data_IF_278356156155
#
_entry.id   IF_278356156155
#
_cell.length_a   1.000
_cell.length_b   1.000
_cell.length_c   1.000
_cell.angle_alpha   90.00
_cell.angle_beta   90.00
_cell.angle_gamma   90.00
#
_symmetry.space_group_name_H-M   'P 1'
#
loop_
_entity.id
_entity.type
_entity.pdbx_description
1 polymer ?
#
# COMPACT_ATOMS: atom_id res chain seq x y z
N UNK A 1 -10.64 -17.17 11.58
CA UNK A 1 -9.52 -16.56 12.51
C UNK A 1 -9.27 -15.25 11.93
N UNK A 2 -9.77 -14.23 12.23
CA UNK A 2 -9.76 -12.51 11.68
C UNK A 2 -8.27 -12.43 11.98
N UNK A 3 -7.48 -12.89 11.09
CA UNK A 3 -6.03 -12.28 11.35
C UNK A 3 -5.87 -11.01 11.43
N UNK A 4 -4.95 -10.85 12.48
CA UNK A 4 -4.20 -9.54 12.95
C UNK A 4 -3.80 -9.11 12.43
N UNK A 5 -4.09 -7.68 11.56
CA UNK A 5 -3.35 -6.61 10.39
C UNK A 5 -2.94 -5.95 11.32
N UNK A 6 -1.67 -5.69 10.67
CA UNK A 6 -0.50 -4.98 11.88
C UNK A 6 -0.40 -3.70 10.73
N UNK A 7 0.57 -2.71 11.02
CA UNK A 7 0.38 -1.11 10.97
C UNK A 7 1.06 -0.62 10.77
N UNK A 8 1.15 0.95 10.01
CA UNK A 8 1.72 2.05 9.38
C UNK A 8 1.86 3.42 10.74
N UNK A 9 3.10 3.04 11.27
CA UNK A 9 3.33 4.08 11.70
C UNK A 9 4.10 5.64 11.39
N UNK A 10 3.43 6.89 11.34
CA UNK A 10 3.78 7.74 10.41
C UNK A 10 4.58 9.24 11.43
N UNK A 11 5.63 8.88 11.40
CA UNK A 11 6.70 9.89 12.40
C UNK A 11 6.56 11.39 11.89
N UNK A 12 6.16 12.74 12.61
CA UNK A 12 6.64 14.10 12.15
C UNK A 12 6.72 15.16 12.86
N UNK A 13 7.31 15.88 12.69
CA UNK A 13 7.99 16.92 13.43
C UNK A 13 8.49 17.85 12.50
N UNK A 14 9.24 18.95 13.24
CA UNK A 14 10.18 20.10 12.86
C UNK A 14 11.60 19.18 12.24
N UNK A 15 12.29 19.85 11.22
CA UNK A 15 13.79 19.63 11.24
C UNK A 15 14.48 19.41 12.08
N UNK A 16 15.50 18.56 12.47
CA UNK A 16 16.08 17.90 13.69
C UNK A 16 15.49 17.86 14.87
N UNK A 17 14.04 17.79 15.18
CA UNK A 17 13.13 17.62 16.41
C UNK A 17 13.46 16.57 17.31
N UNK A 18 14.36 15.83 16.82
CA UNK A 18 14.33 14.21 17.42
C UNK A 18 13.68 13.32 16.98
N UNK A 19 13.09 13.49 15.97
CA UNK A 19 12.21 12.13 15.27
C UNK A 19 12.89 10.94 15.04
N UNK A 20 14.38 11.13 14.84
CA UNK A 20 15.27 9.50 14.72
C UNK A 20 15.17 9.12 15.63
N UNK A 21 15.60 9.53 16.69
CA UNK A 21 16.13 9.34 17.87
C UNK A 21 14.51 8.72 18.26
N UNK A 22 13.35 9.37 18.83
CA UNK A 22 12.57 8.76 19.10
C UNK A 22 11.81 7.45 18.13
N UNK A 23 12.36 7.43 16.77
CA UNK A 23 12.18 6.28 15.83
C UNK A 23 12.98 5.19 16.35
N UNK A 24 14.12 5.33 16.49
CA UNK A 24 15.20 3.95 16.75
C UNK A 24 14.49 3.63 18.74
N UNK A 25 14.15 4.34 19.27
CA UNK A 25 13.56 4.40 20.55
C UNK A 25 11.68 3.62 20.46
N UNK A 26 11.33 3.39 19.84
CA UNK A 26 9.54 2.98 19.32
C UNK A 26 10.34 1.57 18.66
N UNK A 27 11.14 2.04 17.59
CA UNK A 27 11.71 0.57 17.22
C UNK A 27 12.59 -0.44 18.22
N UNK A 28 13.17 -0.25 19.00
CA UNK A 28 13.71 -0.74 20.04
C UNK A 28 12.51 -1.73 21.30
N UNK A 29 11.53 -0.53 21.77
CA UNK A 29 10.54 -0.96 22.38
C UNK A 29 9.34 -2.18 21.17
N UNK A 30 9.54 -1.94 20.47
CA UNK A 30 8.12 -2.77 19.37
C UNK A 30 9.14 -4.22 19.09
N UNK A 31 10.31 -4.08 19.24
CA UNK A 31 11.10 -5.43 18.90
C UNK A 31 11.20 -6.61 19.89
N UNK A 32 10.95 -5.70 21.52
CA UNK A 32 10.93 -6.24 22.94
C UNK A 32 9.62 -6.76 22.45
N UNK A 33 8.57 -6.12 22.07
CA UNK A 33 6.84 -6.70 22.44
C UNK A 33 6.79 -7.72 21.90
N UNK A 34 7.15 -7.57 20.25
CA UNK A 34 7.41 -8.68 19.34
C UNK A 34 8.18 -9.81 19.74
N UNK A 35 8.84 -9.93 20.42
CA UNK A 35 9.78 -10.76 20.87
C UNK A 35 8.82 -11.69 22.20
N UNK A 36 8.49 -10.86 22.64
CA UNK A 36 8.09 -11.24 23.84
C UNK A 36 6.59 -12.09 23.86
N UNK A 37 5.69 -11.59 22.69
CA UNK A 37 4.43 -11.81 22.32
C UNK A 37 4.72 -13.45 21.95
N UNK A 38 5.61 -13.26 20.92
CA UNK A 38 5.93 -14.89 20.32
C UNK A 38 6.33 -16.09 21.10
N UNK A 39 6.64 -15.57 22.21
CA UNK A 39 6.90 -16.88 23.57
C UNK A 39 5.98 -17.24 24.35
N UNK A 40 4.95 -16.20 24.36
CA UNK A 40 3.39 -16.44 25.30
C UNK A 40 2.32 -16.86 23.73
N UNK A 41 2.11 -16.84 22.79
CA UNK A 41 1.07 -17.55 21.95
C UNK A 41 2.30 -17.80 20.71
N UNK A 42 1.86 -19.23 20.13
CA UNK A 42 2.52 -20.20 19.03
C UNK A 42 1.67 -19.10 17.81
N UNK A 43 1.85 -17.89 18.02
CA UNK A 43 0.96 -17.32 16.77
C UNK A 43 2.37 -15.87 15.75
N UNK A 44 2.15 -15.89 14.74
CA UNK A 44 2.99 -15.41 13.81
C UNK A 44 3.77 -14.14 14.11
N UNK A 45 5.18 -14.50 14.10
CA UNK A 45 5.70 -13.01 14.14
C UNK A 45 5.72 -12.09 13.53
N UNK A 46 5.50 -11.11 13.96
CA UNK A 46 5.02 -9.80 12.96
C UNK A 46 6.59 -9.45 12.51
N UNK A 47 7.10 -8.60 11.23
CA UNK A 47 7.98 -8.20 10.88
C UNK A 47 8.32 -6.62 10.97
N UNK A 48 9.28 -6.32 11.72
CA UNK A 48 9.59 -4.87 11.71
C UNK A 48 10.24 -4.03 11.00
N UNK A 49 9.79 -3.12 10.19
CA UNK A 49 10.50 -2.33 9.22
C UNK A 49 10.89 -0.98 9.42
N UNK A 50 12.03 0.00 9.50
CA UNK A 50 11.90 1.36 9.80
C UNK A 50 12.60 1.47 8.00
N UNK A 51 12.18 2.74 7.89
CA UNK A 51 11.96 3.63 6.64
C UNK A 51 12.31 4.67 7.27
N UNK A 52 13.30 5.41 6.60
CA UNK A 52 13.49 6.90 6.64
C UNK A 52 13.92 7.36 5.44
N UNK A 53 14.50 8.75 5.23
CA UNK A 53 15.22 9.47 4.07
C UNK A 53 16.56 9.11 4.17
N UNK A 54 17.08 8.85 5.46
CA UNK A 54 18.33 7.79 5.15
C UNK A 54 18.43 6.64 4.83
N UNK A 55 17.57 5.60 5.42
CA UNK A 55 17.45 4.64 4.39
C UNK A 55 17.34 4.22 3.08
N UNK A 56 16.47 5.57 2.59
CA UNK A 56 16.28 5.19 1.09
C UNK A 56 17.47 6.28 0.21
N UNK A 57 18.28 6.61 1.15
CA UNK A 57 19.99 7.21 0.36
C UNK A 57 19.10 8.83 0.18
N UNK A 58 18.39 9.50 0.58
CA UNK A 58 17.43 10.82 0.42
C UNK A 58 18.64 11.73 0.79
N UNK A 59 19.06 12.80 0.36
CA UNK A 59 19.84 14.00 0.72
C UNK A 59 18.75 15.13 1.08
N UNK A 60 18.78 15.51 2.48
CA UNK A 60 18.39 16.72 2.97
C UNK A 60 18.25 17.52 2.06
N UNK A 61 19.26 18.47 0.85
CA UNK A 61 18.82 19.12 -0.19
C UNK A 61 17.77 18.92 -0.75
N UNK A 62 17.10 17.66 -1.05
CA UNK A 62 16.12 17.65 -2.13
C UNK A 62 14.82 18.49 -1.34
N UNK A 63 14.98 18.94 -0.18
CA UNK A 63 13.89 19.81 0.53
C UNK A 63 14.04 21.28 0.24
N UNK A 64 15.66 21.59 -0.22
CA UNK A 64 15.77 23.10 -0.62
C UNK A 64 14.95 23.49 -2.03
N UNK A 65 13.80 24.28 -2.02
CA UNK A 65 13.11 24.56 -2.95
C UNK A 65 14.18 26.05 -3.44
N UNK A 66 14.98 26.25 -2.94
CA UNK A 66 15.81 27.71 -3.62
C UNK A 66 15.84 27.84 -4.84
N UNK A 67 15.72 28.56 -5.67
CA UNK A 67 15.74 29.00 -7.19
C UNK A 67 17.26 28.70 -7.28
N UNK A 68 18.27 28.97 -6.35
CA UNK A 68 19.62 28.88 -6.58
C UNK A 68 20.16 27.34 -6.83
N UNK A 69 19.35 26.37 -6.30
CA UNK A 69 19.50 24.79 -5.73
C UNK A 69 19.07 23.99 -6.98
N UNK A 70 18.23 24.19 -7.56
CA UNK A 70 17.40 23.73 -8.60
C UNK A 70 18.61 23.83 -9.90
N UNK A 71 18.33 22.11 -10.69
CA UNK A 71 19.18 22.14 -11.93
C UNK A 71 18.06 22.71 -12.59
N UNK A 72 18.75 23.52 -13.73
CA UNK A 72 18.00 24.24 -15.09
C UNK A 72 16.65 23.70 -15.18
N UNK A 73 16.90 22.82 -15.94
CA UNK A 73 15.94 21.68 -16.44
C UNK A 73 14.47 20.98 -15.84
N UNK A 74 14.73 21.57 -14.38
CA UNK A 74 13.40 20.95 -13.31
C UNK A 74 12.61 21.32 -14.00
N UNK A 75 11.19 20.98 -14.38
CA UNK A 75 10.10 21.68 -14.59
C UNK A 75 9.20 22.45 -13.34
N UNK A 76 9.93 22.23 -12.14
CA UNK A 76 9.03 22.97 -11.05
C UNK A 76 9.98 23.07 -9.82
N UNK A 77 10.70 23.39 -8.98
CA UNK A 77 10.83 23.78 -7.53
C UNK A 77 10.67 22.68 -6.43
N UNK A 78 9.45 22.03 -6.81
CA UNK A 78 8.80 20.72 -6.10
C UNK A 78 9.40 19.68 -6.65
N UNK A 79 10.05 19.52 -7.62
CA UNK A 79 10.16 18.06 -8.30
C UNK A 79 11.04 17.21 -7.56
N UNK A 80 12.47 17.66 -6.92
CA UNK A 80 13.04 16.82 -6.21
C UNK A 80 12.26 16.34 -4.56
N UNK A 81 11.80 17.08 -3.99
CA UNK A 81 11.04 16.85 -3.31
C UNK A 81 9.38 15.68 -3.04
N UNK A 82 9.27 16.15 -4.51
CA UNK A 82 8.50 15.22 -4.78
C UNK A 82 8.59 13.58 -5.31
N UNK A 83 9.81 13.23 -5.76
CA UNK A 83 10.58 12.12 -6.08
C UNK A 83 10.99 11.74 -4.99
N UNK A 84 11.06 12.30 -4.03
CA UNK A 84 11.63 11.90 -2.79
C UNK A 84 10.27 11.53 -1.84
N UNK A 85 9.46 11.67 -1.91
CA UNK A 85 8.09 11.34 -1.48
C UNK A 85 7.85 9.89 -2.04
N UNK A 86 8.16 9.81 -3.53
CA UNK A 86 7.50 8.93 -4.48
C UNK A 86 8.51 7.34 -3.93
N UNK A 87 9.72 7.87 -3.78
CA UNK A 87 10.44 6.64 -3.60
C UNK A 87 10.31 6.30 -1.78
N UNK A 88 10.01 7.15 -1.21
CA UNK A 88 9.56 6.65 0.62
C UNK A 88 7.88 5.80 0.24
N UNK A 89 7.02 6.87 -0.67
CA UNK A 89 5.79 5.89 -0.63
C UNK A 89 6.41 4.46 -1.29
N UNK A 90 7.18 4.44 -2.09
CA UNK A 90 7.63 2.98 -2.65
C UNK A 90 7.66 1.98 -1.77
N UNK A 91 9.10 2.51 -1.15
CA UNK A 91 9.31 1.63 -0.14
C UNK A 91 8.48 1.16 0.96
N UNK A 92 7.81 2.10 1.57
CA UNK A 92 6.65 1.66 2.58
C UNK A 92 5.66 0.55 2.07
N UNK A 93 5.09 1.11 0.56
CA UNK A 93 3.96 -0.11 -0.27
C UNK A 93 4.56 -1.76 -0.45
N UNK A 94 6.05 -1.53 -0.32
CA UNK A 94 6.54 -2.75 -0.94
C UNK A 94 6.24 -4.01 0.66
N UNK A 95 6.53 -3.03 1.63
CA UNK A 95 6.92 -3.49 2.75
C UNK A 95 5.39 -3.88 3.48
N UNK A 96 4.31 -2.96 3.53
CA UNK A 96 3.65 -2.92 3.28
C UNK A 96 2.30 -3.93 3.59
N UNK A 97 2.38 -4.61 4.88
CA UNK A 97 1.12 -5.87 4.82
C UNK A 97 0.41 -6.08 5.75
N UNK A 98 -0.66 -7.20 6.10
CA UNK A 98 -1.23 -7.36 7.66
C UNK A 98 -0.26 -7.84 8.55
N UNK A 99 0.83 -8.35 7.85
CA UNK A 99 1.91 -9.17 9.15
C UNK A 99 3.24 -8.33 9.54
N UNK A 100 3.24 -6.99 9.27
CA UNK A 100 4.20 -5.65 9.11
C UNK A 100 3.85 -5.03 9.90
N UNK A 101 5.31 -4.47 10.67
CA UNK A 101 5.01 -2.95 11.57
C UNK A 101 5.87 -1.90 11.11
N UNK A 102 5.50 -0.69 9.90
CA UNK A 102 6.02 -0.35 9.51
C UNK A 102 6.38 1.27 10.21
N UNK A 103 7.62 1.53 10.46
CA UNK A 103 7.75 2.83 11.25
C UNK A 103 8.55 3.96 10.63
N UNK A 104 7.69 4.58 9.75
CA UNK A 104 8.05 5.81 8.67
C UNK A 104 8.92 7.13 9.52
N UNK A 105 10.17 6.97 9.79
CA UNK A 105 11.22 8.08 10.21
C UNK A 105 11.58 9.36 9.32
N UNK A 106 10.59 10.52 8.91
CA UNK A 106 10.65 11.56 8.50
C UNK A 106 9.87 12.85 8.51
N UNK A 107 10.34 13.74 7.90
CA UNK A 107 9.48 14.85 8.50
C UNK A 107 8.21 14.67 8.24
N UNK A 108 6.98 14.36 7.32
CA UNK A 108 6.00 14.30 6.80
C UNK A 108 5.51 15.51 7.49
N UNK A 109 5.91 16.26 7.01
CA UNK A 109 5.20 17.67 7.17
C UNK A 109 3.96 18.50 6.41
N UNK A 110 3.64 17.70 5.56
CA UNK A 110 2.45 18.05 4.62
C UNK A 110 1.16 17.51 5.18
N UNK A 111 0.25 17.68 5.24
CA UNK A 111 -1.18 17.00 5.48
C UNK A 111 -1.43 15.89 3.94
N UNK A 112 -1.33 16.51 3.04
CA UNK A 112 -1.52 15.93 1.85
C UNK A 112 -0.91 14.79 1.66
N UNK A 113 0.49 14.58 1.90
CA UNK A 113 1.41 13.65 2.25
C UNK A 113 1.02 12.69 3.09
N UNK A 114 0.30 12.78 4.62
CA UNK A 114 0.19 12.08 5.32
C UNK A 114 -1.28 11.19 5.08
N UNK A 115 -1.77 12.11 4.14
CA UNK A 115 -2.98 11.82 3.56
C UNK A 115 -3.10 10.32 2.57
N UNK A 116 -1.80 10.63 1.88
CA UNK A 116 -1.35 9.41 0.59
C UNK A 116 -1.34 8.28 1.47
N UNK A 117 -0.53 8.56 2.70
CA UNK A 117 -0.08 7.07 3.72
C UNK A 117 -1.52 6.67 4.11
N UNK A 118 -2.18 7.48 4.91
CA UNK A 118 -3.33 7.07 5.21
C UNK A 118 -4.23 6.36 4.20
N UNK A 119 -4.44 6.81 3.33
CA UNK A 119 -5.15 5.99 1.82
C UNK A 119 -4.33 4.28 1.75
N UNK A 120 -2.76 4.40 1.48
CA UNK A 120 -2.35 3.44 1.39
C UNK A 120 -2.13 2.20 2.55
N UNK A 121 -2.33 2.66 3.51
CA UNK A 121 -2.74 1.50 4.96
C UNK A 121 -3.86 1.10 4.90
N UNK A 122 -4.92 1.95 4.57
CA UNK A 122 -6.19 1.72 3.70
C UNK A 122 -6.39 0.67 2.97
N UNK A 123 -5.71 0.47 1.65
CA UNK A 123 -5.66 -0.39 0.47
C UNK A 123 -5.06 -1.22 1.11
N UNK A 124 -3.94 -1.65 2.00
CA UNK A 124 -3.81 -2.82 2.36
C UNK A 124 -3.86 -3.47 3.34
N UNK A 125 -5.04 -2.67 3.79
CA UNK A 125 -6.39 -3.42 5.24
C UNK A 125 -5.23 -3.29 6.34
N UNK A 126 -4.73 -2.37 6.66
CA UNK A 126 -3.80 -2.27 7.52
C UNK A 126 -4.18 -1.11 8.77
N UNK A 127 -3.91 -0.57 10.30
CA UNK A 127 -4.36 0.55 10.93
C UNK A 127 -2.76 1.37 10.01
N UNK A 128 -3.15 2.66 10.19
CA UNK A 128 -2.18 3.70 10.53
C UNK A 128 -2.35 4.46 11.79
N UNK A 129 -1.22 5.37 12.41
CA UNK A 129 -1.58 6.03 13.47
C UNK A 129 -0.40 6.86 12.76
N UNK A 130 -0.29 8.23 13.94
CA UNK A 130 0.81 9.11 13.81
C UNK A 130 1.68 9.40 15.09
N UNK A 131 2.32 9.71 15.19
CA UNK A 131 3.19 10.05 16.16
C UNK A 131 3.93 11.42 15.85
N UNK A 132 4.00 12.37 16.26
CA UNK A 132 4.39 13.57 16.76
C UNK A 132 5.65 13.70 17.14
N UNK A 133 6.76 14.62 16.76
CA UNK A 133 7.54 14.35 17.94
C UNK A 133 7.74 15.81 18.21
N UNK A 134 7.63 16.69 19.18
CA UNK A 134 7.54 18.30 19.33
C UNK A 134 8.60 18.44 20.42
N UNK A 135 9.28 19.96 19.75
CA UNK A 135 10.30 20.40 20.33
C UNK A 135 10.09 21.96 19.91
N UNK A 136 10.83 22.62 20.68
CA UNK A 136 10.65 24.46 20.78
C UNK A 136 11.28 24.56 19.29
N UNK A 137 11.37 25.15 18.70
CA UNK A 137 11.96 25.98 17.63
C UNK A 137 13.61 25.99 17.68
N UNK A 138 13.52 27.08 18.67
CA UNK A 138 15.12 27.18 18.78
C UNK A 138 15.60 26.41 19.48
N UNK A 139 15.41 25.37 20.17
CA UNK A 139 15.76 24.11 20.37
C UNK A 139 16.42 23.22 19.58
N UNK A 140 15.01 23.23 18.34
CA UNK A 140 15.78 22.02 17.08
C UNK A 140 15.99 23.08 16.33
N UNK A 141 16.51 24.74 16.15
CA UNK A 141 17.44 25.79 15.33
C UNK A 141 18.68 24.91 16.10
N UNK A 142 18.93 25.10 17.48
CA UNK A 142 20.10 25.06 18.39
C UNK A 142 20.64 23.34 17.90
N UNK A 143 19.98 22.66 17.44
CA UNK A 143 20.71 21.26 16.91
C UNK A 143 21.25 21.34 15.74
N UNK A 144 20.72 21.82 14.82
CA UNK A 144 20.59 22.67 13.20
C UNK A 144 22.20 23.02 13.36
N UNK A 145 21.91 24.02 13.91
CA UNK A 145 23.59 24.87 14.04
C UNK A 145 24.86 23.98 14.84
N UNK A 146 24.39 23.34 15.47
CA UNK A 146 25.38 22.63 16.06
C UNK A 146 25.91 21.22 15.03
N UNK A 147 25.12 20.79 14.40
CA UNK A 147 25.54 19.77 13.35
C UNK A 147 26.33 20.72 11.91
N UNK A 148 25.93 22.07 11.65
CA UNK A 148 26.24 22.57 10.49
C UNK A 148 27.51 23.16 11.50
N UNK A 149 27.92 23.44 12.50
CA UNK A 149 29.23 23.85 13.11
C UNK A 149 30.20 22.25 13.00
N UNK A 150 30.04 21.57 13.12
CA UNK A 150 30.31 20.02 13.24
C UNK A 150 31.04 19.93 12.01
N UNK A 151 29.82 19.69 11.10
CA UNK A 151 29.84 19.94 9.35
C UNK A 151 31.00 20.59 8.71
N UNK A 152 31.19 22.10 9.22
CA UNK A 152 32.24 23.09 8.90
C UNK A 152 33.38 22.27 9.03
N UNK A 153 33.70 22.13 10.37
CA UNK A 153 34.65 21.60 11.37
C UNK A 153 35.62 20.20 10.57
N UNK A 154 34.80 19.39 9.99
CA UNK A 154 34.65 18.23 9.53
C UNK A 154 35.76 18.64 8.14
N UNK A 155 35.24 19.84 7.10
CA UNK A 155 35.38 19.90 6.21
C UNK A 155 36.81 20.49 5.97
N UNK A 156 37.01 22.16 7.24
CA UNK A 156 38.36 22.47 7.31
C UNK A 156 39.56 21.12 7.59
N UNK A 157 39.29 20.57 8.54
CA UNK A 157 40.13 19.45 9.08
C UNK A 157 40.48 18.17 7.30
N UNK A 158 39.81 18.07 7.03
CA UNK A 158 39.55 17.49 5.57
C UNK A 158 40.69 17.73 4.33
N UNK A 159 40.33 19.58 4.79
CA UNK A 159 41.30 20.64 3.69
C UNK A 159 42.86 21.00 3.99
N UNK A 160 42.66 20.36 5.44
CA UNK A 160 44.03 20.91 6.11
C UNK A 160 45.29 19.07 5.95
N UNK A 161 44.30 18.20 5.91
CA UNK A 161 44.97 16.93 5.52
C UNK A 161 45.17 16.48 4.31
N UNK A 162 44.62 17.34 3.22
CA UNK A 162 44.98 17.00 1.53
C UNK A 162 46.03 17.91 1.23
N UNK A 163 45.76 19.13 2.32
CA UNK A 163 46.94 20.37 1.55
C UNK A 163 48.36 19.43 2.48
N UNK A 164 48.35 19.57 4.29
CA UNK A 164 49.96 18.12 3.90
C UNK A 164 49.82 16.95 3.15
N UNK A 165 49.90 17.01 2.26
CA UNK A 165 50.63 15.95 1.37
C UNK A 165 50.96 14.31 1.83
N UNK A 166 51.08 14.27 3.13
CA UNK A 166 51.29 12.87 3.81
C UNK A 166 51.00 11.25 2.73
N UNK A 167 51.36 10.88 2.05
CA UNK A 167 50.85 9.24 1.79
C UNK A 167 51.62 8.63 3.10
N UNK A 168 50.39 8.58 3.55
CA UNK A 168 50.37 7.29 4.75
C UNK A 168 49.51 6.10 4.06
N UNK A 169 49.73 5.25 3.58
CA UNK A 169 48.57 4.34 3.40
C UNK A 169 48.38 3.14 4.44
N UNK A 170 47.54 2.48 4.57
CA UNK A 170 47.02 1.04 4.84
C UNK A 170 46.42 1.21 6.29
N UNK A 171 45.35 0.62 6.45
CA UNK A 171 44.80 0.41 7.78
C UNK A 171 43.04 0.53 7.26
N UNK A 172 42.93 -0.56 7.28
CA UNK A 172 41.46 -1.38 7.31
C UNK A 172 41.21 -1.95 8.99
N UNK A 173 39.82 -0.88 9.18
CA UNK A 173 39.34 -1.18 10.29
C UNK A 173 37.61 -1.70 10.37
N UNK A 174 36.92 -2.32 10.28
CA UNK A 174 35.58 -2.80 10.42
C UNK A 174 35.74 -2.34 11.59
N UNK A 175 34.51 -0.77 12.00
CA UNK A 175 33.70 0.02 12.66
C UNK A 175 32.43 -1.04 12.98
N UNK A 176 32.04 -1.24 14.00
CA UNK A 176 30.96 -1.76 14.57
C UNK A 176 30.12 -0.12 14.66
N UNK A 177 29.42 0.22 13.69
CA UNK A 177 28.50 1.94 13.67
C UNK A 177 27.58 2.13 14.85
N UNK A 178 28.15 2.69 15.61
CA UNK A 178 27.50 2.87 17.39
C UNK A 178 26.54 4.18 17.11
N UNK A 179 25.37 4.19 17.48
CA UNK A 179 23.74 5.14 17.32
C UNK A 179 24.63 6.48 17.29
N UNK A 180 25.44 6.94 17.62
CA UNK A 180 26.01 8.06 17.44
C UNK A 180 26.13 8.31 15.75
N UNK A 181 27.24 7.50 14.94
CA UNK A 181 27.44 7.72 13.73
C UNK A 181 26.31 7.70 12.64
N UNK A 182 25.16 7.07 12.59
CA UNK A 182 23.82 7.28 12.17
C UNK A 182 23.18 8.28 12.33
N UNK A 183 23.24 9.18 13.51
CA UNK A 183 23.15 10.58 13.66
C UNK A 183 24.02 11.38 12.51
N UNK A 184 25.06 11.27 12.61
CA UNK A 184 26.09 11.75 11.53
C UNK A 184 25.88 11.84 10.01
N UNK A 185 25.59 10.51 9.78
CA UNK A 185 24.99 10.23 8.26
C UNK A 185 24.09 10.68 7.70
N UNK A 186 23.33 11.30 8.45
CA UNK A 186 22.74 12.46 7.36
C UNK A 186 22.81 13.96 7.65
N UNK A 187 23.92 14.42 7.86
CA UNK A 187 24.60 15.48 7.92
C UNK A 187 23.61 16.81 8.50
N UNK A 188 23.76 17.83 8.39
CA UNK A 188 23.08 18.90 8.73
C UNK A 188 21.91 19.20 7.45
N UNK A 189 21.48 20.24 7.93
CA UNK A 189 20.34 20.90 7.06
C UNK A 189 20.66 22.25 6.88
N UNK A 190 20.74 23.29 5.51
CA UNK A 190 21.57 24.37 5.28
C UNK A 190 20.26 25.35 5.67
N UNK A 191 21.07 26.02 6.46
CA UNK A 191 19.97 27.07 7.16
C UNK A 191 18.89 27.89 6.83
N UNK A 192 18.57 28.29 5.27
CA UNK A 192 17.83 28.76 4.67
C UNK A 192 16.61 27.36 4.27
N UNK A 193 17.30 26.01 3.65
CA UNK A 193 16.24 24.86 3.83
C UNK A 193 15.29 24.79 5.20
N UNK A 194 16.26 24.68 6.06
CA UNK A 194 15.70 24.70 7.69
C UNK A 194 14.68 25.90 8.31
N UNK A 195 14.79 27.30 8.04
CA UNK A 195 13.95 28.25 8.03
C UNK A 195 12.57 27.53 7.28
N UNK A 196 12.41 27.31 5.88
CA UNK A 196 11.83 27.32 4.91
C UNK A 196 10.72 25.28 5.16
N UNK A 197 11.67 24.94 5.83
CA UNK A 197 10.78 23.67 5.81
C UNK A 197 10.10 24.05 7.39
N UNK A 198 10.61 24.66 8.69
CA UNK A 198 9.97 25.11 9.85
C UNK A 198 8.80 26.02 9.18
N UNK A 199 8.62 27.08 8.49
CA UNK A 199 7.83 27.85 8.13
C UNK A 199 6.12 26.63 7.38
N UNK A 200 7.19 25.63 6.32
CA UNK A 200 5.66 24.85 5.62
C UNK A 200 5.43 23.69 6.33
N UNK A 201 5.95 24.00 7.63
CA UNK A 201 5.15 22.55 8.37
C UNK A 201 3.97 22.97 8.93
N UNK A 202 3.10 21.42 8.42
CA UNK A 202 1.39 21.59 8.70
C UNK A 202 1.35 20.65 10.20
N UNK A 203 0.76 20.90 11.01
CA UNK A 203 0.56 20.38 12.51
C UNK A 203 -0.07 19.49 12.43
N UNK A 204 0.26 18.18 12.55
CA UNK A 204 -0.88 16.65 13.00
C UNK A 204 -2.15 17.04 13.19
N UNK A 205 -3.52 17.41 12.74
CA UNK A 205 -4.68 17.56 13.19
C UNK A 205 -5.53 16.18 13.64
N UNK A 206 -5.99 15.68 15.09
CA UNK A 206 -6.30 15.18 15.47
C UNK A 206 -7.73 14.98 15.37
N UNK A 207 -8.48 15.74 14.70
CA UNK A 207 -10.31 15.90 14.10
C UNK A 207 -9.70 15.53 12.51
N UNK A 208 -9.08 14.96 11.81
CA UNK A 208 -8.98 14.66 10.79
C UNK A 208 -8.53 13.77 10.75
N UNK A 209 -9.32 12.47 10.21
CA UNK A 209 -9.08 10.63 9.71
C UNK A 209 -7.63 10.42 9.40
N UNK A 210 -6.63 10.83 8.72
CA UNK A 210 -5.93 10.19 8.40
C UNK A 210 -4.62 10.59 9.72
N UNK A 211 -5.00 11.84 10.10
CA UNK A 211 -3.90 12.09 11.37
C UNK A 211 -4.37 11.22 12.77
N UNK A 212 -5.50 10.82 12.82
CA UNK A 212 -5.84 9.90 14.06
C UNK A 212 -5.50 8.61 14.01
N UNK A 213 -5.59 8.00 14.85
CA UNK A 213 -4.83 8.37 16.16
C UNK A 213 -3.58 8.84 16.22
N UNK A 214 -3.42 10.13 16.68
CA UNK A 214 -2.46 10.84 17.02
C UNK A 214 -1.99 10.70 18.42
N UNK A 215 -0.63 10.55 18.58
CA UNK A 215 0.41 10.47 20.07
C UNK A 215 1.01 11.34 19.75
N UNK A 216 1.65 12.40 20.67
CA UNK A 216 2.85 13.34 21.00
C UNK A 216 3.69 12.99 22.09
N UNK A 217 4.85 13.21 21.70
CA UNK A 217 6.01 13.06 22.51
C UNK A 217 6.76 14.47 22.30
N UNK A 218 7.10 15.01 23.73
CA UNK A 218 8.17 15.77 23.71
C UNK A 218 9.53 15.70 24.07
N UNK A 219 10.43 16.55 24.00
CA UNK A 219 12.23 16.38 24.65
C UNK A 219 11.95 15.95 26.01
N UNK A 220 11.15 16.89 27.39
CA UNK A 220 11.03 16.84 28.27
C UNK A 220 10.17 15.63 28.67
N UNK A 221 9.93 14.79 28.28
CA UNK A 221 8.86 13.55 27.98
C UNK A 221 10.07 12.69 28.59
N UNK A 222 9.89 12.11 29.82
CA UNK A 222 11.16 10.97 30.86
C UNK A 222 10.76 9.27 29.58
N UNK A 223 11.75 8.51 30.30
CA UNK A 223 11.54 7.47 29.53
C UNK A 223 10.23 6.58 30.46
N UNK A 224 9.49 7.10 31.29
CA UNK A 224 8.04 6.51 31.83
C UNK A 224 7.19 6.80 30.89
N UNK A 225 6.88 7.96 30.48
CA UNK A 225 6.27 8.68 29.40
C UNK A 225 6.23 8.23 28.42
N UNK A 226 7.29 8.33 27.76
CA UNK A 226 7.85 7.87 26.55
C UNK A 226 7.06 6.67 26.58
N UNK A 227 7.53 5.56 27.50
CA UNK A 227 7.04 3.92 27.57
C UNK A 227 5.13 4.00 27.34
N UNK A 228 4.98 4.57 28.05
CA UNK A 228 3.64 4.91 28.66
C UNK A 228 2.83 4.92 27.00
N UNK A 229 3.42 5.87 26.57
CA UNK A 229 2.96 6.53 24.86
C UNK A 229 2.93 5.37 23.71
N UNK A 230 4.03 4.55 23.87
CA UNK A 230 4.62 3.82 22.89
C UNK A 230 3.48 2.15 23.56
N UNK A 231 2.86 1.94 24.78
CA UNK A 231 1.64 1.39 25.39
C UNK A 231 0.85 1.57 24.87
N UNK A 232 0.26 2.51 24.40
CA UNK A 232 -1.36 3.38 23.80
C UNK A 232 -0.75 2.93 22.25
N UNK A 233 0.45 3.31 21.91
CA UNK A 233 0.67 2.93 20.44
C UNK A 233 0.00 2.06 20.31
N UNK A 234 0.67 0.60 20.60
CA UNK A 234 0.89 -0.84 20.83
C UNK A 234 -0.45 -1.06 20.80
N UNK A 235 -1.40 -0.83 21.76
CA UNK A 235 -2.68 -1.18 21.97
C UNK A 235 -3.73 -0.66 20.95
N UNK A 236 -3.44 0.74 20.57
CA UNK A 236 -4.20 0.82 18.75
C UNK A 236 -4.09 0.47 17.50
N UNK A 237 -2.51 -0.34 17.65
CA UNK A 237 -2.03 -0.73 16.76
C UNK A 237 -2.22 -2.11 16.44
N UNK A 238 -2.11 -2.71 17.52
CA UNK A 238 -1.66 -4.76 17.92
C UNK A 238 -2.85 -5.10 18.60
N UNK A 239 -3.65 -3.76 19.44
CA UNK A 239 -4.48 -4.32 20.73
C UNK A 239 -5.88 -5.17 20.33
N UNK A 240 -6.40 -5.89 20.66
CA UNK A 240 -7.72 -6.75 20.33
C UNK A 240 -9.44 -5.73 20.24
N UNK A 241 -9.60 -4.43 20.70
CA UNK A 241 -10.23 -3.51 20.37
C UNK A 241 -9.91 -2.64 19.34
N UNK A 242 -9.26 -3.16 18.53
CA UNK A 242 -9.76 -2.58 16.90
C UNK A 242 -10.64 -2.31 16.23
N UNK A 243 -10.99 -1.68 15.38
CA UNK A 243 -11.89 -1.01 14.52
C UNK A 243 -11.71 -1.77 13.15
N UNK A 244 -11.91 -2.79 12.51
CA UNK A 244 -11.14 -3.71 11.45
C UNK A 244 -11.75 -2.65 10.19
N UNK A 245 -10.31 -2.26 9.89
CA UNK A 245 -10.18 -1.37 8.50
C UNK A 245 -11.12 -2.02 7.11
N UNK A 246 -11.76 -1.20 6.67
CA UNK A 246 -12.34 -1.74 5.23
C UNK A 246 -11.72 -0.98 4.33
N UNK A 247 -11.33 -1.46 2.99
CA UNK A 247 -10.89 -0.99 2.10
C UNK A 247 -11.60 -0.12 1.60
N UNK A 248 -11.53 1.13 1.09
CA UNK A 248 -12.39 2.17 0.03
C UNK A 248 -12.99 0.90 -1.33
N UNK A 249 -14.09 0.63 -1.39
CA UNK A 249 -14.38 -0.47 -2.59
C UNK A 249 -14.42 0.50 -3.92
N UNK A 250 -14.28 1.44 -3.88
CA UNK A 250 -13.87 2.49 -5.04
C UNK A 250 -12.26 2.58 -5.78
N UNK A 251 -11.25 1.79 -5.16
CA UNK A 251 -9.98 1.81 -5.00
C UNK A 251 -9.27 0.15 -4.87
N UNK A 252 -10.46 -0.67 -4.78
CA UNK A 252 -10.09 -2.18 -4.97
C UNK A 252 -10.07 -2.19 -6.70
N UNK A 253 -8.40 -2.25 -6.30
CA UNK A 253 -8.13 -2.66 -7.96
C UNK A 253 -8.50 -4.12 -7.71
N UNK A 254 -9.36 -4.29 -8.98
CA UNK A 254 -9.93 -5.81 -8.69
C UNK A 254 -8.69 -6.65 -9.57
N UNK A 255 -8.72 -7.22 -8.32
CA UNK A 255 -7.43 -8.64 -8.60
C UNK A 255 -7.84 -9.33 -10.08
N UNK A 256 -6.59 -9.10 -11.12
CA UNK A 256 -6.87 -9.38 -12.37
C UNK A 256 -7.15 -11.50 -12.34
N UNK A 257 -7.46 -11.84 -11.42
CA UNK A 257 -7.87 -13.54 -11.49
C UNK A 257 -8.95 -13.50 -10.27
N UNK A 258 -10.34 -13.46 -11.19
CA UNK A 258 -10.82 -13.97 -10.70
C UNK A 258 -10.37 -15.84 -10.65
N UNK A 259 -10.34 -16.12 -9.44
CA UNK A 259 -9.92 -17.28 -9.05
C UNK A 259 -9.84 -18.04 -9.80
N UNK A 260 -8.88 -18.70 -10.71
CA UNK A 260 -8.32 -19.48 -11.95
C UNK A 260 -9.82 -20.88 -12.17
N UNK A 261 -10.44 -21.31 -11.19
CA UNK A 261 -12.17 -21.43 -11.56
C UNK A 261 -13.39 -20.99 -12.12
N UNK A 262 -13.15 -19.31 -12.25
CA UNK A 262 -14.22 -18.89 -12.89
C UNK A 262 -14.11 -18.92 -14.64
N UNK A 263 -12.72 -18.82 -14.94
CA UNK A 263 -12.81 -18.74 -16.51
C UNK A 263 -12.80 -19.99 -16.80
N UNK A 264 -12.14 -21.34 -16.57
CA UNK A 264 -12.74 -22.69 -16.46
C UNK A 264 -14.19 -22.85 -16.36
N UNK A 265 -14.87 -22.11 -15.78
CA UNK A 265 -16.24 -22.71 -15.41
C UNK A 265 -17.11 -21.90 -16.05
N UNK A 266 -16.50 -20.84 -16.80
CA UNK A 266 -17.05 -19.45 -18.19
C UNK A 266 -16.85 -20.91 -19.21
N UNK A 267 -15.51 -21.06 -19.92
CA UNK A 267 -15.51 -21.55 -20.72
C UNK A 267 -16.23 -23.03 -20.55
N UNK A 268 -16.36 -23.92 -19.86
CA UNK A 268 -17.10 -24.75 -19.79
C UNK A 268 -18.30 -25.22 -19.68
N UNK A 269 -18.81 -24.53 -18.91
CA UNK A 269 -20.33 -23.94 -19.68
C UNK A 269 -20.75 -23.20 -20.84
N UNK A 270 -20.38 -22.27 -21.35
CA UNK A 270 -20.84 -21.81 -22.56
C UNK A 270 -20.35 -22.75 -23.72
N UNK A 271 -19.15 -24.29 -23.92
CA UNK A 271 -19.06 -24.86 -24.59
C UNK A 271 -20.19 -25.96 -24.40
N UNK A 272 -20.91 -26.44 -23.19
CA UNK A 272 -21.45 -27.47 -22.76
C UNK A 272 -23.13 -26.38 -23.51
N UNK A 273 -23.49 -25.50 -23.45
CA UNK A 273 -24.95 -24.96 -24.49
C UNK A 273 -24.51 -24.93 -25.84
N UNK A 274 -23.53 -24.62 -26.53
CA UNK A 274 -22.84 -24.65 -27.25
C UNK A 274 -23.04 -26.00 -28.59
N UNK A 275 -22.55 -27.03 -27.53
CA UNK A 275 -22.75 -28.72 -27.57
C UNK A 275 -24.35 -28.87 -27.83
N UNK A 276 -25.05 -28.46 -26.88
CA UNK A 276 -26.54 -28.58 -26.67
C UNK A 276 -27.37 -28.12 -27.87
N UNK A 277 -26.83 -27.05 -28.52
CA UNK A 277 -27.63 -26.49 -29.47
C UNK A 277 -27.11 -27.00 -30.61
N UNK A 278 -26.15 -27.49 -31.37
CA UNK A 278 -25.24 -27.79 -32.50
C UNK A 278 -26.17 -30.15 -32.37
N UNK A 279 -26.79 -30.51 -31.15
CA UNK A 279 -27.30 -31.69 -30.68
C UNK A 279 -28.71 -31.70 -31.08
N UNK A 280 -29.46 -30.40 -30.72
CA UNK A 280 -31.02 -30.38 -30.76
C UNK A 280 -31.33 -29.68 -31.68
N UNK A 281 -30.75 -28.75 -32.58
CA UNK A 281 -30.96 -27.93 -33.77
C UNK A 281 -31.80 -29.26 -34.50
N UNK A 282 -32.50 -28.86 -35.56
CA UNK A 282 -33.17 -28.92 -36.35
C UNK A 282 -32.66 -29.22 -38.13
N UNK A 283 -32.51 -30.16 -38.97
CA UNK A 283 -32.08 -29.76 -39.75
C UNK A 283 -32.34 -28.76 -40.91
N UNK A 284 -33.70 -28.58 -40.92
CA UNK A 284 -33.80 -27.80 -41.54
C UNK A 284 -33.84 -26.08 -41.10
N UNK A 285 -32.87 -25.94 -39.25
CA UNK A 285 -33.11 -24.79 -38.82
C UNK A 285 -34.37 -24.37 -38.35
N UNK A 286 -34.12 -22.99 -37.42
CA UNK A 286 -35.24 -22.46 -36.68
C UNK A 286 -35.35 -23.54 -35.26
N UNK A 287 -36.60 -22.83 -34.58
CA UNK A 287 -37.53 -23.83 -33.79
C UNK A 287 -36.43 -23.15 -32.39
N UNK A 288 -36.46 -24.06 -31.21
CA UNK A 288 -36.30 -23.77 -29.76
C UNK A 288 -35.71 -24.94 -29.42
N UNK A 289 -34.53 -24.42 -28.53
CA UNK A 289 -33.61 -25.52 -27.91
C UNK A 289 -33.53 -25.34 -26.05
N UNK A 290 -34.19 -26.34 -25.54
CA UNK A 290 -34.25 -26.18 -24.14
C UNK A 290 -32.78 -26.53 -23.83
N UNK A 291 -32.29 -26.31 -22.94
CA UNK A 291 -31.03 -26.12 -21.84
C UNK A 291 -31.14 -26.00 -20.36
N UNK A 292 -30.75 -27.49 -20.35
CA UNK A 292 -31.22 -27.40 -18.27
C UNK A 292 -30.62 -26.37 -17.68
N UNK A 293 -31.45 -25.67 -16.64
CA UNK A 293 -30.68 -25.24 -15.64
C UNK A 293 -29.23 -25.98 -14.99
N UNK A 294 -28.37 -25.67 -14.38
CA UNK A 294 -27.84 -26.44 -13.22
C UNK A 294 -28.34 -26.02 -11.86
N UNK A 295 -28.47 -26.87 -11.17
CA UNK A 295 -28.77 -26.98 -9.78
C UNK A 295 -28.11 -25.58 -8.99
N UNK A 296 -28.25 -24.53 -8.06
CA UNK A 296 -27.58 -23.93 -7.14
C UNK A 296 -27.24 -24.81 -6.12
N UNK A 297 -26.56 -25.20 -5.85
CA UNK A 297 -25.96 -25.75 -4.53
C UNK A 297 -26.13 -25.29 -3.17
N UNK A 298 -27.67 -25.78 -2.84
CA UNK A 298 -28.66 -25.25 -1.90
C UNK A 298 -29.94 -25.39 -2.33
N UNK A 299 -30.48 -25.52 -3.23
CA UNK A 299 -32.00 -25.48 -3.44
C UNK A 299 -32.15 -27.01 -4.17
N UNK A 300 -32.41 -27.79 -3.03
CA UNK A 300 -32.89 -29.08 -3.61
C UNK A 300 -34.06 -29.37 -3.77
N UNK A 301 -34.60 -28.99 -5.11
CA UNK A 301 -35.59 -29.72 -5.73
C UNK A 301 -35.24 -28.61 -7.46
N UNK A 302 -34.63 -29.29 -8.49
CA UNK A 302 -34.64 -28.68 -9.80
C UNK A 302 -35.78 -28.24 -10.85
N UNK A 303 -37.03 -27.39 -9.97
CA UNK A 303 -37.71 -27.06 -10.19
C UNK A 303 -37.54 -25.70 -11.05
N UNK A 304 -37.01 -25.44 -11.78
CA UNK A 304 -36.66 -24.28 -12.71
C UNK A 304 -36.93 -24.80 -14.32
N UNK A 305 -37.94 -23.93 -14.90
CA UNK A 305 -38.24 -24.37 -16.03
C UNK A 305 -36.63 -24.15 -16.93
N UNK A 306 -36.51 -24.69 -17.82
CA UNK A 306 -34.76 -24.96 -18.96
C UNK A 306 -35.24 -23.61 -19.69
N UNK A 307 -33.58 -23.20 -19.88
CA UNK A 307 -33.49 -21.98 -20.80
C UNK A 307 -33.61 -22.32 -22.05
N UNK A 308 -34.52 -21.36 -22.60
CA UNK A 308 -35.08 -21.62 -23.91
C UNK A 308 -33.82 -20.69 -25.20
N UNK A 309 -33.31 -21.47 -25.75
CA UNK A 309 -32.71 -20.76 -26.86
C UNK A 309 -33.54 -20.81 -28.35
N UNK A 310 -33.85 -19.61 -28.68
CA UNK A 310 -34.73 -19.27 -29.50
C UNK A 310 -33.73 -19.30 -31.28
N UNK A 311 -33.59 -20.27 -32.19
CA UNK A 311 -32.62 -20.19 -33.23
C UNK A 311 -33.47 -19.77 -34.36
N UNK A 312 -32.39 -19.01 -35.18
CA UNK A 312 -32.91 -17.70 -36.18
C UNK A 312 -33.31 -19.36 -37.06
N UNK A 313 -34.37 -18.94 -38.59
CA UNK A 313 -34.79 -19.58 -39.26
C UNK A 313 -33.51 -20.35 -40.28
N UNK A 314 -32.50 -20.28 -40.09
CA UNK A 314 -31.38 -20.74 -40.82
C UNK A 314 -30.98 -21.51 -39.86
N UNK A 315 -30.11 -22.92 -40.20
CA UNK A 315 -29.20 -23.60 -39.59
C UNK A 315 -27.80 -23.19 -38.92
N UNK A 316 -27.95 -23.04 -37.29
CA UNK A 316 -26.77 -22.49 -37.46
C UNK A 316 -25.49 -23.29 -37.16
N UNK A 317 -24.19 -22.66 -37.78
CA UNK A 317 -23.29 -23.93 -37.59
C UNK A 317 -22.05 -23.21 -36.71
N UNK A 318 -20.97 -24.44 -36.05
CA UNK A 318 -20.36 -24.73 -35.36
C UNK A 318 -19.51 -22.94 -35.45
N UNK A 319 -19.00 -22.78 -36.48
CA UNK A 319 -17.93 -21.79 -36.78
C UNK A 319 -19.01 -20.49 -36.12
N UNK A 320 -19.87 -20.31 -36.32
CA UNK A 320 -21.27 -18.99 -35.95
C UNK A 320 -21.36 -19.06 -34.30
N UNK A 321 -21.87 -20.42 -34.21
CA UNK A 321 -21.51 -20.55 -32.42
C UNK A 321 -19.95 -20.23 -31.50
N UNK A 322 -18.98 -20.58 -32.25
CA UNK A 322 -18.01 -20.46 -31.64
C UNK A 322 -17.25 -18.80 -32.14
N UNK A 323 -18.20 -18.52 -32.79
CA UNK A 323 -17.78 -16.31 -32.30
C UNK A 323 -18.50 -15.56 -31.75
N UNK A 324 -19.89 -16.55 -31.64
CA UNK A 324 -20.47 -15.99 -30.00
C UNK A 324 -19.86 -15.77 -28.71
N UNK A 325 -20.13 -17.63 -29.11
CA UNK A 325 -18.88 -18.18 -27.30
C UNK A 325 -17.91 -16.96 -27.45
N UNK A 326 -16.93 -17.11 -28.17
CA UNK A 326 -15.45 -15.95 -27.95
C UNK A 326 -16.19 -14.78 -27.82
N UNK A 327 -16.81 -14.04 -28.49
CA UNK A 327 -17.01 -12.69 -28.10
C UNK A 327 -17.76 -12.52 -26.77
N UNK A 328 -18.45 -13.66 -25.95
CA UNK A 328 -18.94 -13.34 -24.99
C UNK A 328 -17.78 -13.77 -24.00
N UNK A 329 -17.29 -14.73 -23.74
CA UNK A 329 -15.99 -14.71 -22.82
C UNK A 329 -15.28 -13.73 -22.61
N UNK A 330 -14.68 -13.39 -23.69
CA UNK A 330 -14.75 -11.71 -24.10
C UNK A 330 -14.87 -10.45 -23.24
N UNK A 331 -16.06 -10.55 -23.50
CA UNK A 331 -16.84 -9.27 -22.69
C UNK A 331 -16.74 -9.76 -20.94
N UNK A 332 -16.71 -11.07 -21.04
CA UNK A 332 -17.09 -11.73 -19.51
C UNK A 332 -15.86 -12.19 -18.93
N UNK A 333 -14.75 -12.40 -19.44
CA UNK A 333 -13.29 -12.35 -19.06
C UNK A 333 -13.20 -11.84 -17.34
N UNK A 334 -13.31 -10.66 -17.30
CA UNK A 334 -13.31 -10.14 -15.88
C UNK A 334 -13.79 -10.40 -14.61
N UNK A 335 -14.88 -11.32 -14.79
CA UNK A 335 -15.60 -12.00 -13.66
C UNK A 335 -16.79 -11.22 -13.20
N UNK A 336 -17.08 -9.86 -14.07
CA UNK A 336 -17.49 -9.13 -13.33
C UNK A 336 -18.98 -9.27 -12.75
N UNK A 337 -19.39 -8.99 -11.39
CA UNK A 337 -20.71 -9.05 -10.40
C UNK A 337 -21.04 -10.82 -10.53
N UNK A 338 -19.65 -11.80 -11.12
CA UNK A 338 -19.96 -13.20 -10.63
C UNK A 338 -18.79 -13.68 -9.70
N UNK A 339 -17.64 -12.89 -8.74
CA UNK A 339 -16.81 -13.25 -8.20
C UNK A 339 -17.38 -13.84 -6.69
N UNK A 340 -18.61 -13.20 -6.24
CA UNK A 340 -18.83 -13.15 -5.16
C UNK A 340 -19.92 -14.68 -4.66
N UNK A 341 -19.61 -15.08 -5.64
CA UNK A 341 -20.90 -16.08 -6.05
C UNK A 341 -20.79 -17.24 -6.51
N UNK A 342 -19.69 -18.14 -6.40
CA UNK A 342 -18.98 -19.54 -6.37
C UNK A 342 -19.71 -20.41 -6.69
N UNK A 343 -20.32 -21.21 -6.67
CA UNK A 343 -21.05 -22.22 -7.72
C UNK A 343 -22.37 -21.81 -7.88
N UNK A 344 -23.25 -20.47 -7.64
CA UNK A 344 -24.29 -19.81 -7.97
C UNK A 344 -23.56 -18.97 -9.03
N UNK A 345 -22.68 -18.50 -9.93
CA UNK A 345 -22.10 -18.33 -10.88
C UNK A 345 -22.43 -19.58 -12.09
N UNK A 346 -22.51 -20.35 -11.62
CA UNK A 346 -22.72 -21.62 -13.38
C UNK A 346 -23.98 -21.31 -13.51
N UNK A 347 -25.00 -21.34 -13.39
CA UNK A 347 -26.64 -21.08 -13.43
C UNK A 347 -26.92 -19.58 -13.94
N UNK A 348 -26.22 -18.40 -13.41
CA UNK A 348 -26.31 -16.99 -13.97
C UNK A 348 -25.81 -16.96 -15.07
N UNK A 349 -24.04 -17.49 -15.15
CA UNK A 349 -23.62 -17.82 -16.33
C UNK A 349 -24.64 -18.45 -17.77
N UNK A 350 -24.88 -19.22 -17.71
CA UNK A 350 -26.13 -19.75 -18.35
C UNK A 350 -27.53 -19.12 -19.20
N UNK A 351 -27.97 -18.60 -18.02
CA UNK A 351 -28.64 -17.77 -18.60
C UNK A 351 -28.20 -16.26 -19.41
N UNK A 352 -27.44 -15.62 -18.75
CA UNK A 352 -26.60 -14.64 -19.25
C UNK A 352 -26.30 -15.26 -21.18
N UNK A 353 -25.29 -16.49 -21.08
CA UNK A 353 -24.90 -16.41 -22.35
C UNK A 353 -26.42 -17.17 -23.41
N UNK A 354 -27.40 -17.81 -22.84
CA UNK A 354 -28.70 -18.06 -23.63
C UNK A 354 -29.33 -16.90 -23.93
N UNK A 355 -29.29 -15.63 -22.70
CA UNK A 355 -29.68 -14.16 -23.67
C UNK A 355 -29.27 -13.83 -24.75
N UNK A 356 -27.77 -13.48 -24.26
CA UNK A 356 -26.92 -12.90 -25.24
C UNK A 356 -27.35 -13.66 -26.69
N UNK A 357 -26.80 -15.53 -26.49
CA UNK A 357 -27.40 -15.77 -27.91
C UNK A 357 -28.37 -15.38 -28.58
N UNK A 358 -30.43 -15.41 -27.90
CA UNK A 358 -31.10 -15.35 -28.15
C UNK A 358 -31.07 -13.55 -28.66
N UNK A 359 -30.67 -12.50 -28.38
CA UNK A 359 -30.34 -11.59 -28.51
C UNK A 359 -29.21 -11.23 -29.98
N UNK A 360 -28.85 -11.86 -30.12
CA UNK A 360 -28.26 -12.11 -31.52
C UNK A 360 -28.27 -12.78 -32.42
N UNK A 361 -29.36 -13.99 -32.21
CA UNK A 361 -30.32 -14.51 -33.08
C UNK A 361 -31.38 -13.43 -33.72
N UNK A 362 -31.99 -12.87 -32.73
CA UNK A 362 -33.09 -12.18 -33.22
C UNK A 362 -32.25 -10.98 -34.30
N UNK A 363 -31.66 -10.74 -34.12
CA UNK A 363 -29.98 -9.59 -34.81
C UNK A 363 -29.91 -10.42 -36.54
N UNK A 364 -29.70 -11.57 -36.28
CA UNK A 364 -29.14 -12.11 -37.33
C UNK A 364 -30.57 -12.88 -38.40
N UNK A 365 -31.55 -13.16 -37.83
CA UNK A 365 -32.88 -13.41 -38.52
C UNK A 365 -33.94 -12.50 -39.09
#
# INVERSE_FOLDING_TARGET
>A
MPGKKKTLIIITGLPTSGKSTRARQLHAYLSERISSSSQQQQQQQYRLHLISDATQSIPRSVYDLSPSQLPAHVRSANASEKDARAAIYAAVKRVLSPRDIVVLDGLNYIKGWRYQLFCEAKNARTPSCVLQVGCGVERARGVNEARLKAARARRRRKEEEEGEGVSGGGGGIESTKSGEEAEEEEGPYESSNWENLVFRYEEPNPMTRWDSPLFTLIWEDDEAQTRQVFDKMWDAIAGEGRKPIRPNQSTVQRDKDPGGDYLYVLERETQDIVKKILERQSDEGGGTVNIPRVANSGDSQGDGEDLVVELPGKKVGLPQLQRYRRAFVGMNRGGIGLEAVGKLAAARLRESFVGYLNDHFEKDG
#
